data_IF_160347862224
#
_entry.id   IF_160347862224
#
_cell.length_a   1.000
_cell.length_b   1.000
_cell.length_c   1.000
_cell.angle_alpha   90.00
_cell.angle_beta   90.00
_cell.angle_gamma   90.00
#
_symmetry.space_group_name_H-M   'P 1'
#
loop_
_entity.id
_entity.type
_entity.pdbx_description
1 polymer ?
#
# COMPACT_ATOMS: atom_id res chain seq x y z
N UNK A 1 3.79 22.33 -0.93
CA UNK A 1 4.01 21.17 -0.01
C UNK A 1 4.56 19.77 -0.83
N UNK A 2 5.52 19.32 0.15
CA UNK A 2 6.25 18.46 -0.40
C UNK A 2 5.64 16.96 -0.63
N UNK A 3 5.97 16.42 -1.21
CA UNK A 3 5.98 14.93 -1.34
C UNK A 3 6.09 14.15 -0.21
N UNK A 4 4.43 13.11 -0.49
CA UNK A 4 4.78 12.30 1.11
C UNK A 4 6.37 11.21 1.32
N UNK A 5 6.28 11.62 2.33
CA UNK A 5 7.68 10.94 3.23
C UNK A 5 7.93 9.74 3.00
N UNK A 6 9.40 8.94 2.73
CA UNK A 6 9.19 7.39 3.07
C UNK A 6 8.54 6.89 4.17
N UNK A 7 8.54 7.57 5.60
CA UNK A 7 8.44 7.36 6.63
C UNK A 7 7.03 7.52 7.07
N UNK A 8 6.11 7.90 5.88
CA UNK A 8 4.46 8.22 5.71
C UNK A 8 4.19 7.05 4.68
N UNK A 9 4.92 6.94 3.84
CA UNK A 9 4.54 5.28 3.26
C UNK A 9 4.60 4.50 3.32
N UNK A 10 5.76 4.69 4.36
CA UNK A 10 6.49 3.04 4.39
C UNK A 10 6.38 2.51 6.11
N UNK A 11 6.19 3.66 6.73
CA UNK A 11 6.12 3.48 8.14
C UNK A 11 7.49 4.21 8.79
N UNK A 12 7.11 4.21 10.26
CA UNK A 12 8.32 5.27 11.01
C UNK A 12 9.47 4.76 11.28
N UNK A 13 9.65 3.38 10.97
CA UNK A 13 11.09 2.77 11.08
C UNK A 13 11.85 3.08 9.73
N UNK A 14 11.33 2.53 8.72
CA UNK A 14 11.79 3.02 7.31
C UNK A 14 13.01 3.73 7.24
N UNK A 15 14.19 2.96 6.93
CA UNK A 15 15.49 3.54 6.67
C UNK A 15 15.47 2.88 4.86
N UNK A 16 16.53 3.93 4.90
CA UNK A 16 16.95 4.45 2.99
C UNK A 16 18.57 4.64 3.21
N UNK A 17 19.19 3.66 2.67
CA UNK A 17 20.68 4.02 1.64
C UNK A 17 20.54 4.51 0.77
N UNK A 18 22.07 3.91 0.23
CA UNK A 18 22.08 4.40 -1.43
C UNK A 18 21.92 3.15 -2.17
N UNK A 19 21.42 1.66 -1.04
CA UNK A 19 21.21 0.92 -2.05
C UNK A 19 20.20 -0.41 -1.10
N UNK A 20 20.08 0.02 -0.27
CA UNK A 20 18.64 -0.59 0.60
C UNK A 20 17.75 0.30 0.79
N UNK A 21 16.62 -0.23 0.45
CA UNK A 21 15.27 0.58 1.37
C UNK A 21 14.70 -0.62 2.56
N UNK A 22 14.82 -0.12 3.53
CA UNK A 22 14.79 -1.54 4.60
C UNK A 22 12.83 -0.81 5.54
N UNK A 23 12.05 -1.70 5.34
CA UNK A 23 10.84 -1.73 5.86
C UNK A 23 10.84 -2.88 6.89
N UNK A 24 10.74 -2.23 8.34
CA UNK A 24 10.31 -3.28 9.35
C UNK A 24 8.90 -4.04 9.43
N UNK A 25 8.73 -5.37 9.50
CA UNK A 25 7.62 -5.77 9.24
C UNK A 25 6.35 -5.26 10.22
N UNK A 26 6.70 -5.02 11.59
CA UNK A 26 6.01 -4.14 12.12
C UNK A 26 5.71 -2.74 12.12
N UNK A 27 6.10 -2.42 11.28
CA UNK A 27 5.76 -1.07 10.61
C UNK A 27 4.46 -1.35 9.42
N UNK A 28 4.38 -2.16 8.89
CA UNK A 28 3.22 -3.45 8.28
C UNK A 28 2.07 -3.81 9.15
N UNK A 29 2.30 -3.46 9.99
CA UNK A 29 1.18 -4.30 11.11
C UNK A 29 0.07 -3.30 11.14
N UNK A 30 -1.27 -3.83 10.61
CA UNK A 30 -2.10 -3.08 10.18
C UNK A 30 -3.07 -4.17 11.22
N UNK A 31 -4.23 -3.89 12.06
CA UNK A 31 -4.84 -4.41 13.45
C UNK A 31 -5.66 -5.45 12.72
N UNK A 32 -5.87 -5.38 11.63
CA UNK A 32 -7.13 -6.30 11.01
C UNK A 32 -6.52 -7.34 9.77
N UNK A 33 -4.98 -7.08 9.58
CA UNK A 33 -4.92 -8.00 8.41
C UNK A 33 -3.68 -8.23 7.77
N UNK A 34 -1.98 -7.66 8.69
CA UNK A 34 -0.95 -8.51 8.69
C UNK A 34 -0.19 -8.49 10.02
N UNK A 35 0.08 -9.69 10.25
CA UNK A 35 0.55 -10.39 11.57
C UNK A 35 2.35 -10.44 11.11
N UNK A 36 3.31 -9.89 11.46
CA UNK A 36 4.41 -9.63 11.15
C UNK A 36 4.89 -11.23 11.40
N UNK A 37 5.83 -11.88 10.60
CA UNK A 37 6.17 -13.84 11.10
C UNK A 37 7.58 -13.64 9.87
N UNK A 38 8.01 -15.20 10.73
CA UNK A 38 9.77 -15.23 10.37
C UNK A 38 8.97 -15.66 8.63
N UNK A 39 8.25 -16.51 8.37
CA UNK A 39 7.47 -16.86 7.73
C UNK A 39 6.27 -16.57 6.21
N UNK A 40 6.36 -15.26 6.26
CA UNK A 40 5.13 -14.08 5.50
C UNK A 40 5.60 -14.53 4.42
N UNK A 41 4.16 -15.19 3.33
CA UNK A 41 4.48 -15.16 2.26
C UNK A 41 4.87 -13.89 1.52
N UNK A 42 5.20 -14.17 0.47
CA UNK A 42 5.53 -12.86 -0.64
C UNK A 42 4.33 -11.77 -1.09
N UNK A 43 3.49 -12.48 -1.18
CA UNK A 43 2.41 -11.91 -1.03
C UNK A 43 1.31 -11.29 -0.25
N UNK A 44 1.91 -11.66 1.00
CA UNK A 44 1.03 -11.01 2.38
C UNK A 44 2.18 -9.78 2.46
N UNK A 45 3.28 -9.85 2.04
CA UNK A 45 4.28 -8.74 2.53
C UNK A 45 4.11 -7.34 1.55
N UNK A 46 3.93 -7.66 0.21
CA UNK A 46 3.32 -7.07 -0.85
C UNK A 46 2.17 -6.35 -0.58
N UNK A 47 0.88 -7.28 -0.32
CA UNK A 47 -0.37 -6.73 0.07
C UNK A 47 -0.01 -5.70 1.53
N UNK A 48 0.88 -6.24 2.12
CA UNK A 48 0.26 -4.75 3.77
C UNK A 48 1.29 -3.60 3.13
N UNK A 49 2.48 -3.86 2.24
CA UNK A 49 3.05 -2.72 1.84
C UNK A 49 2.32 -2.08 0.77
N UNK A 50 1.74 -2.19 0.23
CA UNK A 50 0.44 -1.84 -0.58
C UNK A 50 -0.89 -0.83 0.07
N UNK A 51 -1.13 -1.97 1.12
CA UNK A 51 -1.95 -1.30 2.04
C UNK A 51 -1.50 -0.15 2.74
N UNK A 52 -0.36 0.13 2.79
CA UNK A 52 -0.20 1.22 3.66
C UNK A 52 -0.19 2.55 3.13
N UNK A 53 0.59 1.85 1.95
CA UNK A 53 0.72 3.39 0.70
C UNK A 53 -0.69 4.25 0.53
N UNK A 54 -1.10 3.01 0.40
CA UNK A 54 -3.24 3.27 -0.04
C UNK A 54 -3.13 4.46 1.05
N UNK A 55 -2.99 4.59 2.02
CA UNK A 55 -3.15 5.31 3.45
C UNK A 55 -2.70 6.84 3.20
N UNK A 56 -1.64 6.68 2.10
CA UNK A 56 -1.31 8.48 1.69
C UNK A 56 -1.50 8.89 0.68
N UNK A 57 -1.76 7.87 -0.77
CA UNK A 57 -1.93 8.43 -1.91
C UNK A 57 -3.22 8.44 -2.53
N UNK A 58 -3.75 8.18 -1.19
CA UNK A 58 -5.66 8.63 -2.05
C UNK A 58 -5.81 9.84 -2.69
N UNK A 59 -6.99 9.87 -3.33
CA UNK A 59 -7.01 11.22 -4.21
C UNK A 59 -7.05 12.55 -3.77
N UNK A 60 -7.56 12.38 -2.17
CA UNK A 60 -7.77 13.69 -0.91
C UNK A 60 -6.42 14.28 -1.08
N UNK A 61 -5.59 13.27 -0.49
CA UNK A 61 -4.11 14.10 -0.16
C UNK A 61 -3.75 13.96 -1.88
N UNK A 62 -3.68 13.51 -2.93
CA UNK A 62 -3.30 14.50 -4.46
C UNK A 62 -3.86 16.00 -4.30
N UNK A 63 -5.31 16.20 -4.12
CA UNK A 63 -5.98 17.49 -4.00
C UNK A 63 -4.96 18.55 -3.84
N UNK A 64 -4.37 18.23 -2.22
CA UNK A 64 -4.07 18.63 -1.27
C UNK A 64 -1.93 19.18 -1.61
N UNK A 65 -1.94 18.28 -2.15
CA UNK A 65 -0.16 17.94 -2.62
C UNK A 65 0.01 18.07 -3.46
N UNK A 66 0.19 19.04 -4.47
CA UNK A 66 0.99 19.49 -6.05
C UNK A 66 1.88 18.73 -6.60
N UNK A 67 2.73 17.89 -5.30
CA UNK A 67 3.77 17.19 -5.87
C UNK A 67 3.80 16.05 -5.83
N UNK A 68 3.02 15.73 -5.66
CA UNK A 68 2.39 14.09 -5.36
C UNK A 68 1.99 13.09 -6.73
N UNK A 69 2.98 12.71 -7.23
CA UNK A 69 2.64 11.94 -9.01
C UNK A 69 2.23 10.50 -8.77
N UNK A 70 2.06 10.07 -7.53
CA UNK A 70 1.05 8.70 -7.59
C UNK A 70 -0.63 9.45 -7.01
N UNK A 71 -1.36 8.57 -8.00
CA UNK A 71 -2.54 8.32 -7.12
C UNK A 71 -3.55 6.91 -6.78
N UNK A 72 -4.21 6.58 -5.59
CA UNK A 72 -4.22 5.53 -5.45
C UNK A 72 -6.16 5.34 -5.61
N UNK A 73 -6.73 4.88 -6.06
CA UNK A 73 -8.67 4.99 -6.08
C UNK A 73 -8.77 3.32 -5.55
N UNK A 74 -9.18 3.13 -4.52
CA UNK A 74 -10.36 2.21 -4.42
C UNK A 74 -11.42 1.84 -5.09
N UNK A 75 -11.62 0.52 -5.44
CA UNK A 75 -12.58 0.90 -7.05
C UNK A 75 -14.02 -0.06 -5.59
N UNK A 76 -15.15 0.08 -6.64
CA UNK A 76 -16.12 -0.71 -6.10
C UNK A 76 -16.03 -2.16 -6.15
N UNK A 77 -16.20 -2.44 -4.72
CA UNK A 77 -15.93 -4.01 -4.27
C UNK A 77 -16.63 -4.93 -4.97
N UNK A 78 -16.34 -6.18 -5.28
CA UNK A 78 -16.83 -7.20 -6.20
C UNK A 78 -17.32 -8.70 -5.37
N UNK A 79 -17.71 -9.28 -5.89
CA UNK A 79 -17.33 -10.88 -5.82
C UNK A 79 -16.76 -11.21 -6.57
N UNK A 80 -15.69 -12.33 -6.69
CA UNK A 80 -15.43 -13.20 -7.43
C UNK A 80 -15.64 -14.22 -6.99
N UNK A 81 -15.79 -15.70 -8.94
CA UNK A 81 -15.94 -16.94 -7.58
C UNK A 81 -14.12 -17.23 -8.52
N UNK A 82 -13.39 -18.26 -7.52
CA UNK A 82 -12.69 -19.02 -7.61
C UNK A 82 -12.64 -20.22 -8.82
N UNK A 83 -11.73 -21.09 -9.02
CA UNK A 83 -11.91 -22.21 -9.46
C UNK A 83 -12.27 -23.59 -8.58
N UNK A 84 -12.08 -23.23 -7.60
CA UNK A 84 -13.07 -24.21 -6.97
C UNK A 84 -14.62 -23.91 -5.93
N UNK A 85 -14.89 -23.06 -7.05
CA UNK A 85 -16.16 -22.73 -6.81
C UNK A 85 -16.48 -21.28 -5.33
N UNK A 86 -15.76 -21.40 -4.51
CA UNK A 86 -15.75 -20.11 -3.92
C UNK A 86 -16.11 -18.91 -3.85
N UNK A 87 -16.68 -18.43 -3.67
CA UNK A 87 -17.06 -16.83 -3.52
C UNK A 87 -16.21 -15.94 -2.83
N UNK A 88 -15.61 -15.10 -3.12
CA UNK A 88 -14.47 -14.18 -2.64
C UNK A 88 -14.61 -12.76 -3.02
N UNK A 89 -14.49 -11.80 -1.57
CA UNK A 89 -14.71 -10.27 -2.25
C UNK A 89 -13.44 -10.08 -2.38
N UNK A 90 -13.65 -9.51 -4.03
CA UNK A 90 -12.38 -8.74 -4.66
C UNK A 90 -12.52 -7.36 -4.10
N UNK A 91 -11.51 -6.96 -3.79
CA UNK A 91 -11.16 -5.30 -3.72
C UNK A 91 -10.27 -4.71 -4.73
N UNK A 92 -10.90 -4.38 -5.55
CA UNK A 92 -9.59 -3.29 -6.96
C UNK A 92 -9.29 -2.26 -6.56
N UNK A 93 -8.02 -1.93 -6.91
CA UNK A 93 -7.77 -0.60 -6.83
C UNK A 93 -7.06 -0.02 -8.09
N UNK A 94 -7.46 1.68 -8.48
CA UNK A 94 -6.66 1.56 -9.71
C UNK A 94 -5.15 2.98 -9.09
N UNK A 95 -3.67 2.23 -9.84
CA UNK A 95 -2.96 3.33 -9.44
C UNK A 95 -2.55 4.05 -10.82
N UNK A 96 -2.71 5.35 -10.59
CA UNK A 96 -2.28 6.40 -11.86
C UNK A 96 -0.60 6.59 -11.68
N UNK A 97 0.05 6.88 -12.27
CA UNK A 97 1.05 7.35 -12.32
C UNK A 97 1.00 8.94 -13.28
N UNK A 98 0.91 10.25 -12.75
CA UNK A 98 1.00 11.71 -13.04
C UNK A 98 2.43 12.38 -13.56
N UNK A 99 2.80 12.10 -14.50
CA UNK A 99 4.38 12.16 -14.88
C UNK A 99 4.26 13.83 -15.04
N UNK A 100 5.31 14.53 -15.21
CA UNK A 100 5.06 16.15 -15.64
C UNK A 100 5.09 15.84 -17.32
#
# INVERSE_FOLDING_TARGET
>A
MAEPTRQQVFGANSTETLTELVIFKDDLAEPDKFIPAAQNKAEQLFAAIFKRAIAVFLSDSYSSNIEQSIVITENTKSYSTRSDASSVLVRSYTVEFNEP
#
